data_IF_181527668375
#
_entry.id   IF_181527668375
#
_cell.length_a   1.000
_cell.length_b   1.000
_cell.length_c   1.000
_cell.angle_alpha   90.00
_cell.angle_beta   90.00
_cell.angle_gamma   90.00
#
_symmetry.space_group_name_H-M   'P 1'
#
loop_
_entity.id
_entity.type
_entity.pdbx_description
1 polymer ?
#
# COMPACT_ATOMS: atom_id res chain seq x y z
N UNK A 1 6.73 -26.82 -19.18
CA UNK A 1 8.62 -26.57 -18.48
C UNK A 1 8.36 -25.34 -18.15
N UNK A 2 8.75 -24.94 -16.94
CA UNK A 2 8.97 -23.85 -15.94
C UNK A 2 9.47 -22.55 -16.53
N UNK A 3 10.04 -22.76 -17.46
CA UNK A 3 10.58 -21.70 -18.61
C UNK A 3 9.36 -21.25 -19.64
N UNK A 4 8.08 -21.74 -19.39
CA UNK A 4 7.02 -21.47 -20.45
C UNK A 4 5.76 -20.85 -19.22
N UNK A 5 5.98 -20.40 -18.07
CA UNK A 5 5.56 -19.88 -17.00
C UNK A 5 6.02 -18.28 -16.62
N UNK A 6 4.76 -17.66 -17.10
CA UNK A 6 4.67 -16.38 -16.97
C UNK A 6 3.95 -15.86 -14.95
N UNK A 7 4.76 -15.37 -14.56
CA UNK A 7 4.23 -14.78 -13.29
C UNK A 7 3.54 -13.44 -13.49
N UNK A 8 3.39 -13.08 -13.94
CA UNK A 8 3.20 -11.34 -14.01
C UNK A 8 1.16 -11.81 -14.79
N UNK A 9 0.55 -11.40 -13.72
CA UNK A 9 -0.67 -10.73 -14.03
C UNK A 9 -1.33 -9.32 -14.35
N UNK A 10 -2.60 -8.88 -14.81
CA UNK A 10 -3.13 -7.94 -15.09
C UNK A 10 -4.38 -7.75 -14.09
N UNK A 11 -4.37 -6.45 -13.46
CA UNK A 11 -5.57 -6.27 -12.67
C UNK A 11 -5.85 -4.84 -13.33
N UNK A 12 -7.66 -4.69 -13.37
CA UNK A 12 -7.97 -3.51 -13.51
C UNK A 12 -8.81 -3.29 -11.96
N UNK A 13 -8.45 -1.96 -11.52
CA UNK A 13 -8.88 -2.29 -9.76
C UNK A 13 -10.31 -1.40 -9.94
N UNK A 14 -10.99 -1.60 -9.28
CA UNK A 14 -12.58 -1.15 -9.19
C UNK A 14 -12.61 -0.17 -9.24
N UNK A 15 -12.10 0.83 -7.99
CA UNK A 15 -12.27 2.20 -7.77
C UNK A 15 -11.19 3.25 -8.53
N UNK A 16 -9.77 2.96 -8.74
CA UNK A 16 -9.11 3.66 -9.47
C UNK A 16 -9.47 3.44 -11.16
N UNK A 17 -10.07 2.24 -11.50
CA UNK A 17 -10.24 2.28 -12.93
C UNK A 17 -8.78 1.93 -13.57
N UNK A 18 -7.68 2.04 -12.80
CA UNK A 18 -5.84 1.61 -13.17
C UNK A 18 -5.70 -0.01 -13.55
N UNK A 19 -5.21 0.37 -14.91
CA UNK A 19 -4.74 -0.84 -15.02
C UNK A 19 -3.37 -1.33 -14.27
N UNK A 20 -2.76 -2.03 -14.05
CA UNK A 20 -1.57 -2.64 -13.20
C UNK A 20 -1.39 -4.30 -13.64
N UNK A 21 -0.18 -4.26 -14.28
CA UNK A 21 0.75 -5.19 -14.87
C UNK A 21 2.01 -5.97 -14.00
N UNK A 22 1.72 -6.89 -13.71
CA UNK A 22 3.20 -7.20 -12.64
C UNK A 22 3.09 -8.56 -12.38
N UNK A 23 4.29 -8.90 -11.48
CA UNK A 23 4.44 -10.32 -10.26
C UNK A 23 3.26 -9.79 -9.44
N UNK A 24 2.08 -10.32 -8.79
CA UNK A 24 0.95 -10.10 -8.04
C UNK A 24 1.55 -10.22 -6.49
N UNK A 25 2.81 -9.41 -5.94
CA UNK A 25 3.50 -10.25 -4.87
C UNK A 25 3.46 -8.29 -4.49
N UNK A 26 3.60 -7.99 -3.11
CA UNK A 26 3.66 -7.13 -2.37
C UNK A 26 4.73 -6.65 -1.32
N UNK A 27 5.90 -6.57 -1.16
CA UNK A 27 6.63 -6.12 -0.50
C UNK A 27 6.20 -5.35 0.95
N UNK A 28 6.31 -5.56 2.20
CA UNK A 28 5.62 -5.06 3.29
C UNK A 28 5.97 -4.06 3.78
N UNK A 29 5.38 -3.00 4.19
CA UNK A 29 5.37 -1.89 4.74
C UNK A 29 6.13 -1.50 6.17
N UNK A 30 6.95 -2.42 6.11
CA UNK A 30 7.80 -2.66 7.42
C UNK A 30 8.81 -1.89 6.99
N UNK A 31 9.58 -1.21 8.18
CA UNK A 31 10.97 -0.46 8.33
C UNK A 31 11.65 -1.12 8.10
N UNK A 32 12.16 -2.27 7.88
CA UNK A 32 13.53 -3.37 7.86
C UNK A 32 13.20 -4.26 6.39
N UNK A 33 11.94 -3.58 5.95
CA UNK A 33 11.14 -4.33 4.40
C UNK A 33 11.20 -3.48 3.61
N UNK A 34 10.23 -2.38 3.66
CA UNK A 34 9.41 -1.35 2.63
C UNK A 34 10.34 -0.26 2.42
N UNK A 35 11.67 -0.76 2.10
CA UNK A 35 12.63 0.44 1.49
C UNK A 35 12.88 1.11 0.52
N UNK A 36 13.57 1.83 0.03
CA UNK A 36 13.90 2.72 -1.21
C UNK A 36 14.70 1.71 -1.86
N UNK A 37 15.94 1.00 -1.07
CA UNK A 37 16.73 -0.40 -1.66
C UNK A 37 15.63 -1.61 -2.37
N UNK A 38 14.67 -1.85 -1.49
CA UNK A 38 14.02 -3.19 -1.86
C UNK A 38 13.08 -2.53 -3.13
N UNK A 39 12.79 -1.72 -2.77
CA UNK A 39 12.37 -0.87 -4.29
C UNK A 39 12.82 -0.88 -5.37
N UNK A 40 13.50 -0.54 -5.29
CA UNK A 40 14.54 -0.45 -6.42
C UNK A 40 14.95 -1.79 -7.08
N UNK A 41 15.42 -3.24 -6.06
CA UNK A 41 15.58 -4.21 -6.67
C UNK A 41 14.01 -5.16 -7.12
N UNK A 42 12.93 -4.73 -6.29
CA UNK A 42 12.27 -5.67 -6.74
C UNK A 42 11.37 -4.95 -8.04
N UNK A 43 11.51 -3.61 -8.29
CA UNK A 43 10.97 -3.18 -9.29
C UNK A 43 11.09 -3.73 -10.49
N UNK A 44 12.85 -4.05 -10.69
CA UNK A 44 13.05 -4.98 -11.75
C UNK A 44 12.18 -6.67 -11.94
N UNK A 45 11.63 -6.67 -10.97
CA UNK A 45 11.04 -7.79 -11.31
C UNK A 45 9.42 -7.69 -11.35
N UNK A 46 9.32 -6.71 -11.67
CA UNK A 46 7.82 -5.79 -11.59
C UNK A 46 6.84 -6.21 -10.53
N UNK A 47 7.49 -6.49 -9.15
CA UNK A 47 6.95 -6.70 -7.78
C UNK A 47 6.87 -5.37 -7.22
N UNK A 48 5.66 -4.63 -6.52
CA UNK A 48 5.59 -3.60 -5.93
C UNK A 48 6.07 -3.72 -4.60
N UNK A 49 6.88 -2.36 -4.04
CA UNK A 49 7.24 -2.48 -2.84
C UNK A 49 6.17 -1.25 -2.28
N UNK A 50 5.76 -1.67 -0.56
CA UNK A 50 4.96 -0.76 0.35
C UNK A 50 5.91 -0.23 0.88
N UNK A 51 6.21 1.12 0.55
CA UNK A 51 7.28 1.94 1.38
C UNK A 51 7.11 2.78 2.66
N UNK A 52 7.80 2.11 3.92
CA UNK A 52 6.82 2.81 4.83
C UNK A 52 6.95 3.97 5.01
N UNK A 53 6.64 4.43 5.94
CA UNK A 53 6.21 6.08 6.00
C UNK A 53 6.81 6.86 7.18
N UNK A 54 8.20 6.19 7.60
CA UNK A 54 9.25 7.22 8.19
C UNK A 54 10.11 7.79 7.16
N UNK A 55 10.53 7.87 5.83
CA UNK A 55 11.15 8.21 5.14
C UNK A 55 10.43 9.93 4.90
N UNK A 56 11.01 10.70 4.94
CA UNK A 56 10.88 12.22 4.82
C UNK A 56 10.30 12.36 2.90
N UNK A 57 10.00 13.70 3.30
CA UNK A 57 10.04 14.54 1.66
C UNK A 57 11.13 14.27 0.76
N UNK A 58 12.49 15.17 1.75
CA UNK A 58 13.90 14.75 0.90
C UNK A 58 14.31 13.53 0.61
N UNK A 59 13.81 12.93 1.35
CA UNK A 59 14.41 11.72 0.94
C UNK A 59 13.92 10.78 -0.01
N UNK A 60 12.51 10.85 -0.03
CA UNK A 60 11.53 11.05 -1.17
C UNK A 60 12.00 11.58 -2.27
N UNK A 61 12.08 12.64 -2.30
CA UNK A 61 12.86 13.27 -3.82
C UNK A 61 14.17 12.78 -4.09
N UNK A 62 14.79 12.83 -3.36
CA UNK A 62 16.29 12.25 -3.71
C UNK A 62 16.37 10.75 -4.33
N UNK A 63 15.29 9.91 -3.64
CA UNK A 63 15.15 9.01 -4.09
C UNK A 63 14.54 8.79 -5.81
N UNK A 64 13.63 8.96 -5.81
CA UNK A 64 12.77 9.61 -7.10
C UNK A 64 13.83 10.41 -8.44
N UNK A 65 14.12 11.16 -8.02
CA UNK A 65 15.26 11.98 -8.98
C UNK A 65 16.32 11.22 -9.44
N UNK A 66 16.60 10.26 -8.73
CA UNK A 66 17.77 8.95 -8.84
C UNK A 66 16.92 7.37 -9.88
N UNK A 67 15.75 7.69 -9.59
CA UNK A 67 14.77 6.12 -10.46
C UNK A 67 14.62 6.16 -11.33
N UNK A 68 14.75 5.34 -12.28
CA UNK A 68 14.09 5.45 -13.27
C UNK A 68 12.44 5.47 -13.61
N UNK A 69 12.18 6.18 -14.71
CA UNK A 69 10.59 6.50 -14.65
C UNK A 69 9.61 5.38 -14.18
N UNK A 70 10.23 4.47 -14.47
CA UNK A 70 8.97 2.66 -14.62
C UNK A 70 8.93 2.38 -13.34
N UNK A 71 9.89 3.19 -12.16
CA UNK A 71 9.70 2.93 -10.56
C UNK A 71 8.32 3.10 -10.60
N UNK A 72 7.50 4.32 -10.87
CA UNK A 72 6.60 4.79 -10.21
C UNK A 72 5.40 3.75 -10.59
N UNK A 73 5.30 3.03 -10.98
CA UNK A 73 4.59 1.26 -11.31
C UNK A 73 4.65 0.71 -10.13
N UNK A 74 5.15 0.29 -9.31
CA UNK A 74 6.48 -0.99 -8.56
C UNK A 74 6.11 -0.10 -6.95
N UNK A 75 5.24 1.12 -6.57
CA UNK A 75 5.82 1.59 -5.39
C UNK A 75 4.56 2.30 -4.68
N UNK A 76 4.13 1.98 -3.29
CA UNK A 76 3.42 2.15 -2.89
C UNK A 76 3.60 3.29 -1.87
N UNK A 77 3.33 4.56 -1.48
CA UNK A 77 3.32 5.47 -0.10
C UNK A 77 2.71 4.86 1.12
N UNK A 78 3.03 4.59 2.50
CA UNK A 78 2.71 3.86 3.23
C UNK A 78 1.79 5.11 3.73
N UNK A 79 1.07 5.30 4.79
CA UNK A 79 0.26 5.66 5.80
C UNK A 79 -0.32 5.02 7.10
N UNK A 80 -0.16 6.42 7.98
CA UNK A 80 -1.45 5.32 9.19
C UNK A 80 -2.52 6.14 9.05
N UNK A 81 -3.22 6.91 10.07
CA UNK A 81 -4.76 7.46 9.55
C UNK A 81 -4.69 8.60 10.60
N UNK A 82 -3.33 9.35 11.53
CA UNK A 82 -3.48 10.71 11.97
C UNK A 82 -3.20 11.38 11.22
N UNK A 83 -3.80 12.45 11.86
CA UNK A 83 -3.61 14.65 10.81
C UNK A 83 -2.38 14.10 10.10
N UNK A 84 -1.36 14.34 10.99
CA UNK A 84 0.03 14.15 9.88
C UNK A 84 0.43 13.29 9.31
N UNK A 85 -0.12 11.77 8.91
CA UNK A 85 -0.07 11.08 7.97
C UNK A 85 -1.06 11.47 6.85
N UNK A 86 -1.75 12.20 7.06
CA UNK A 86 -2.86 12.61 5.72
C UNK A 86 -2.05 13.97 5.14
N UNK A 87 -1.52 14.74 5.94
CA UNK A 87 -0.68 15.80 5.68
C UNK A 87 0.38 15.52 4.83
N UNK A 88 1.25 14.52 5.16
CA UNK A 88 2.51 13.71 4.17
C UNK A 88 1.77 13.16 2.91
N UNK A 89 0.66 12.12 3.32
CA UNK A 89 0.31 11.54 1.80
C UNK A 89 0.10 12.89 0.37
N UNK A 90 -1.43 13.85 0.98
CA UNK A 90 -0.82 15.24 0.11
C UNK A 90 0.29 16.05 -0.42
N UNK A 91 1.46 16.08 0.38
CA UNK A 91 2.39 16.65 0.29
C UNK A 91 3.33 15.62 -0.65
N UNK A 92 3.38 14.45 -0.32
CA UNK A 92 4.29 13.26 -1.42
C UNK A 92 3.31 13.12 -2.81
N UNK A 93 2.11 12.75 -2.96
CA UNK A 93 1.70 12.79 -4.17
C UNK A 93 1.25 14.34 -4.63
N UNK A 94 1.12 15.72 -4.11
CA UNK A 94 1.53 16.41 -4.52
C UNK A 94 2.99 16.98 -5.24
N UNK A 95 3.56 16.29 -4.86
CA UNK A 95 5.20 16.53 -5.68
C UNK A 95 5.57 15.40 -6.62
N UNK A 96 5.10 14.37 -6.10
CA UNK A 96 5.20 13.17 -7.27
C UNK A 96 3.79 12.47 -7.70
N UNK A 97 3.30 13.22 -8.92
CA UNK A 97 1.52 12.78 -9.14
C UNK A 97 1.83 11.25 -9.81
N UNK A 98 3.07 10.93 -10.24
CA UNK A 98 2.99 9.22 -11.01
C UNK A 98 2.86 8.47 -9.58
N UNK A 99 2.98 8.52 -8.63
CA UNK A 99 2.79 7.52 -7.88
C UNK A 99 1.24 6.88 -7.92
N UNK A 100 1.10 5.80 -8.19
CA UNK A 100 -0.01 5.35 -7.63
C UNK A 100 -1.03 4.70 -6.79
N UNK A 101 -0.28 3.93 -6.13
CA UNK A 101 -0.58 3.36 -5.11
C UNK A 101 -0.29 4.05 -3.65
N UNK A 102 -1.85 3.74 -3.24
CA UNK A 102 -1.23 4.33 -1.56
C UNK A 102 -1.88 3.52 -0.80
N UNK A 103 -1.25 3.28 0.38
CA UNK A 103 -1.05 2.11 0.97
C UNK A 103 -1.44 2.44 2.51
N UNK A 104 -2.59 2.06 3.21
CA UNK A 104 -3.21 2.57 4.41
C UNK A 104 -3.20 1.62 5.53
N UNK A 105 -2.19 1.65 6.27
CA UNK A 105 -1.94 0.31 7.03
C UNK A 105 -1.98 0.76 8.45
N UNK A 106 -3.05 0.03 9.51
CA UNK A 106 -2.94 -0.28 10.89
C UNK A 106 -3.00 -1.67 11.04
N UNK A 107 -2.57 -1.83 12.87
CA UNK A 107 -2.65 -3.26 12.82
C UNK A 107 -3.80 -3.74 13.40
N UNK A 108 -4.73 -3.12 13.16
CA UNK A 108 -5.85 -3.36 13.39
C UNK A 108 -7.20 -2.68 12.71
N UNK A 109 -7.82 -2.67 11.74
CA UNK A 109 -8.77 -1.98 10.69
C UNK A 109 -9.96 -2.11 11.78
N UNK A 110 -10.69 -2.76 12.35
CA UNK A 110 -11.68 -2.66 12.96
C UNK A 110 -11.86 -1.13 14.25
N UNK A 111 -11.79 -0.43 13.49
CA UNK A 111 -12.54 1.00 13.85
C UNK A 111 -13.28 1.86 12.63
N UNK A 112 -14.52 2.40 12.86
CA UNK A 112 -15.09 3.31 12.06
C UNK A 112 -13.92 4.48 11.90
N UNK A 113 -13.19 5.04 12.62
CA UNK A 113 -11.76 5.90 12.32
C UNK A 113 -11.06 5.79 11.09
N UNK A 114 -11.16 4.00 10.61
CA UNK A 114 -10.24 3.66 9.89
C UNK A 114 -10.54 3.66 8.58
N UNK A 115 -12.29 3.17 8.51
CA UNK A 115 -13.24 3.55 7.51
C UNK A 115 -13.48 4.42 6.95
N UNK A 116 -13.45 4.94 7.49
CA UNK A 116 -14.06 6.99 7.50
C UNK A 116 -12.54 7.58 6.38
N UNK A 117 -11.50 7.20 7.35
CA UNK A 117 -9.72 7.52 6.82
C UNK A 117 -10.00 7.21 5.46
N UNK A 118 -10.06 5.77 5.09
CA UNK A 118 -10.20 5.56 3.81
C UNK A 118 -11.24 5.80 2.63
N UNK A 119 -12.34 6.50 3.07
CA UNK A 119 -13.39 7.12 2.38
C UNK A 119 -12.40 8.48 2.10
N UNK A 120 -12.08 8.88 3.02
CA UNK A 120 -11.53 10.36 2.97
C UNK A 120 -10.46 10.57 2.32
N UNK A 121 -9.28 9.88 2.02
CA UNK A 121 -8.24 9.41 0.97
C UNK A 121 -9.00 8.98 -0.35
N UNK A 122 -9.60 8.05 -0.48
CA UNK A 122 -10.66 7.61 -1.78
C UNK A 122 -11.52 9.35 -2.20
N UNK A 123 -12.02 10.00 -2.01
CA UNK A 123 -12.60 11.07 -1.96
C UNK A 123 -11.07 12.46 -2.18
N UNK A 124 -10.24 11.94 -1.45
CA UNK A 124 -9.15 13.26 -2.15
C UNK A 124 -8.22 12.80 -3.40
N UNK A 125 -8.22 11.27 -3.66
CA UNK A 125 -7.19 10.88 -4.69
C UNK A 125 -7.99 9.77 -5.42
N UNK A 126 -9.37 10.17 -6.16
CA UNK A 126 -10.02 9.30 -7.03
C UNK A 126 -9.67 8.78 -8.06
N UNK A 127 -8.63 8.96 -8.16
CA UNK A 127 -7.51 7.98 -9.22
C UNK A 127 -6.64 7.35 -8.76
N UNK A 128 -6.12 7.23 -7.39
CA UNK A 128 -5.33 6.63 -7.28
C UNK A 128 -5.58 5.12 -6.75
N UNK A 129 -5.24 4.17 -6.54
CA UNK A 129 -5.21 3.06 -6.06
C UNK A 129 -4.96 2.51 -4.90
N UNK A 130 -6.27 2.66 -3.33
CA UNK A 130 -5.81 2.29 -2.79
C UNK A 130 -5.53 0.79 -1.85
N UNK A 131 -4.47 0.74 -1.32
CA UNK A 131 -4.25 -0.94 -0.51
C UNK A 131 -4.86 -0.50 0.98
N UNK A 132 -6.08 -1.15 2.06
CA UNK A 132 -6.09 -0.59 3.20
C UNK A 132 -6.12 -2.07 3.91
N UNK A 133 -6.07 -2.48 5.02
CA UNK A 133 -5.83 -3.00 5.82
C UNK A 133 -5.09 -2.73 7.60
N UNK A 134 -5.11 -3.92 8.10
CA UNK A 134 -5.18 -4.79 8.25
C UNK A 134 -6.70 -5.60 8.46
N UNK A 135 -7.08 -6.31 8.02
CA UNK A 135 -8.35 -7.11 8.62
C UNK A 135 -8.36 -8.49 8.86
N UNK A 136 -9.20 -9.25 9.14
CA UNK A 136 -9.32 -10.49 9.11
C UNK A 136 -10.36 -11.36 9.09
N UNK A 137 -11.84 -10.61 8.76
CA UNK A 137 -13.37 -11.39 8.47
C UNK A 137 -13.53 -10.73 7.23
N UNK A 138 -14.93 -11.47 6.12
CA UNK A 138 -15.37 -10.91 5.54
C UNK A 138 -15.80 -9.77 5.30
N UNK A 139 -16.60 -9.42 6.73
CA UNK A 139 -17.41 -8.39 6.79
C UNK A 139 -16.41 -6.96 6.60
N UNK A 140 -15.56 -6.80 7.37
CA UNK A 140 -14.56 -6.15 7.01
C UNK A 140 -13.83 -5.73 5.75
N UNK A 141 -13.94 -7.34 4.71
CA UNK A 141 -13.05 -6.62 3.73
C UNK A 141 -14.04 -5.81 2.84
N UNK A 142 -15.48 -6.31 3.13
CA UNK A 142 -16.77 -5.57 2.37
C UNK A 142 -16.83 -4.62 2.21
N UNK A 143 -16.63 -4.12 4.08
CA UNK A 143 -16.48 -2.32 4.43
C UNK A 143 -15.44 -2.08 3.43
N UNK A 144 -14.60 -2.34 3.11
CA UNK A 144 -12.97 -1.93 3.23
C UNK A 144 -13.06 -1.39 1.23
N UNK A 145 -14.07 -2.16 0.86
CA UNK A 145 -14.36 -2.69 -0.51
C UNK A 145 -15.16 -1.33 -1.02
N UNK A 146 -16.43 -1.35 0.04
CA UNK A 146 -17.12 -0.03 -0.13
C UNK A 146 -16.80 1.25 0.08
N UNK A 147 -15.92 1.20 1.22
CA UNK A 147 -15.45 2.85 2.11
C UNK A 147 -14.34 2.99 0.52
N UNK A 148 -14.19 2.56 -0.41
CA UNK A 148 -13.11 2.73 -1.76
C UNK A 148 -11.56 2.49 -2.38
N UNK A 149 -11.22 1.05 -1.13
CA UNK A 149 -10.35 0.43 -1.45
C UNK A 149 -10.39 -0.56 -2.62
N UNK A 150 -9.02 -0.72 -3.22
CA UNK A 150 -8.96 -1.33 -4.32
C UNK A 150 -8.43 -2.35 -4.05
N UNK A 151 -7.48 -2.67 -3.14
CA UNK A 151 -6.58 -3.95 -2.25
C UNK A 151 -6.58 -4.30 -0.78
N UNK A 152 -7.13 -5.15 -0.07
CA UNK A 152 -7.26 -5.76 1.18
C UNK A 152 -6.14 -6.13 1.51
N UNK A 153 -5.67 -5.83 2.62
CA UNK A 153 -4.25 -6.49 3.62
C UNK A 153 -5.61 -7.67 4.19
N UNK A 154 -5.34 -8.28 4.00
CA UNK A 154 -6.48 -9.72 5.16
C UNK A 154 -5.30 -10.77 5.98
N UNK A 155 -5.09 -10.58 7.13
CA UNK A 155 -4.40 -10.95 8.35
C UNK A 155 -3.51 -9.93 9.33
N UNK A 156 -3.71 -10.58 10.51
CA UNK A 156 -3.32 -9.90 11.46
C UNK A 156 -2.19 -10.93 12.61
N UNK A 157 -1.10 -10.79 12.36
CA UNK A 157 0.20 -11.21 13.13
C UNK A 157 -0.26 -12.94 13.36
N UNK A 158 0.41 -13.63 11.75
CA UNK A 158 -0.17 -14.74 11.34
C UNK A 158 1.57 -15.30 11.68
N UNK A 159 1.97 -14.57 12.06
CA UNK A 159 3.69 -15.53 12.43
C UNK A 159 3.96 -15.84 13.94
N UNK A 160 4.69 -17.07 13.88
CA UNK A 160 4.62 -17.77 15.54
C UNK A 160 5.39 -16.66 16.34
N UNK A 161 5.72 -15.68 16.13
CA UNK A 161 6.41 -14.44 17.24
C UNK A 161 5.70 -13.01 16.99
N UNK A 162 4.70 -13.56 16.19
CA UNK A 162 4.29 -12.20 16.54
C UNK A 162 3.11 -11.72 17.70
N UNK A 163 3.69 -10.59 18.42
CA UNK A 163 2.65 -10.10 19.58
C UNK A 163 1.60 -9.34 19.33
N UNK A 164 1.02 -8.78 17.79
CA UNK A 164 0.26 -8.05 17.24
C UNK A 164 -1.67 -9.14 17.73
N UNK A 165 -1.49 -10.07 17.75
CA UNK A 165 -2.81 -10.75 18.31
C UNK A 165 -3.19 -10.51 19.48
N UNK A 166 -2.02 -10.52 20.48
CA UNK A 166 -2.22 -10.38 22.23
C UNK A 166 -2.39 -9.11 22.27
N UNK A 167 -1.87 -8.32 21.50
CA UNK A 167 -1.83 -6.79 21.64
C UNK A 167 -3.16 -5.91 21.27
N UNK A 168 -3.86 -6.26 20.43
CA UNK A 168 -5.13 -6.11 19.71
C UNK A 168 -5.98 -6.90 19.98
N UNK A 169 -6.08 -8.04 20.32
CA UNK A 169 -7.38 -9.43 20.44
C UNK A 169 -8.08 -9.70 18.98
N UNK A 170 -7.16 -9.40 18.51
CA UNK A 170 -7.55 -9.50 16.72
C UNK A 170 -6.75 -10.70 15.81
N UNK A 171 -7.05 -11.25 15.27
CA UNK A 171 -6.24 -12.26 14.23
C UNK A 171 -6.71 -13.40 14.26
#
# INVERSE_FOLDING_TARGET
SRSQVSLEREFIFRNSKKTWRGVPIIAANMDTVGTFEMATALAEEKIITAIHKHYTLEEWSAFLENSPESIYQYIAISSGTGSSDEEKIKEIISKFPKINFICIDVANGYSEHFVNFVKKVRADFPDKTIIAGNVVTGEMVEELILAGADIIKVGIGPGSVCTTRVKTGVG
#
